data_IF_978622604567
#
_entry.id   IF_978622604567
#
_cell.length_a   1.000
_cell.length_b   1.000
_cell.length_c   1.000
_cell.angle_alpha   90.00
_cell.angle_beta   90.00
_cell.angle_gamma   90.00
#
_symmetry.space_group_name_H-M   'P 1'
#
loop_
_entity.id
_entity.type
_entity.pdbx_description
1 polymer ?
#
# COMPACT_ATOMS: atom_id res chain seq x y z
N UNK A 1 -26.70 40.38 -55.89
CA UNK A 1 -25.69 39.20 -55.97
C UNK A 1 -24.13 39.13 -55.20
N UNK A 2 -24.37 38.21 -54.63
CA UNK A 2 -23.56 37.34 -53.56
C UNK A 2 -21.88 38.01 -53.47
N UNK A 3 -21.62 38.28 -52.33
CA UNK A 3 -20.61 38.00 -51.72
C UNK A 3 -20.26 37.87 -50.12
N UNK A 4 -20.05 36.14 -50.06
CA UNK A 4 -19.91 35.82 -48.64
C UNK A 4 -18.53 35.91 -48.17
N UNK A 5 -18.14 36.43 -46.93
CA UNK A 5 -17.10 36.38 -46.16
C UNK A 5 -17.57 36.03 -45.07
N UNK A 6 -17.22 34.77 -44.83
CA UNK A 6 -16.60 33.64 -44.21
C UNK A 6 -15.30 33.92 -43.29
N UNK A 7 -15.15 34.54 -42.61
CA UNK A 7 -13.95 35.07 -42.15
C UNK A 7 -13.07 33.53 -41.00
N UNK A 8 -12.56 33.23 -40.60
CA UNK A 8 -11.77 32.13 -40.19
C UNK A 8 -12.37 32.30 -38.38
N UNK A 9 -13.46 31.36 -38.15
CA UNK A 9 -12.87 30.48 -36.62
C UNK A 9 -11.97 28.88 -36.17
N UNK A 10 -11.18 29.13 -36.95
CA UNK A 10 -10.20 28.18 -36.54
C UNK A 10 -9.09 28.07 -36.13
N UNK A 11 -7.75 27.68 -35.49
CA UNK A 11 -6.62 27.83 -34.67
C UNK A 11 -5.84 28.78 -34.19
N UNK A 12 -6.54 28.56 -32.66
CA UNK A 12 -5.97 28.64 -31.31
C UNK A 12 -5.93 27.04 -30.22
N UNK A 13 -6.21 26.21 -30.98
CA UNK A 13 -6.13 24.66 -30.07
C UNK A 13 -4.75 24.76 -30.26
N UNK A 14 -4.14 25.40 -28.96
CA UNK A 14 -2.56 24.87 -28.41
C UNK A 14 -2.70 23.81 -28.37
N UNK A 15 -1.03 23.07 -28.36
CA UNK A 15 -1.35 21.68 -27.99
C UNK A 15 -1.23 21.41 -26.29
N UNK A 16 -2.50 21.01 -26.63
CA UNK A 16 -2.61 20.31 -24.91
C UNK A 16 -1.30 19.87 -24.69
N UNK A 17 -0.61 20.39 -23.75
CA UNK A 17 0.57 19.59 -22.88
C UNK A 17 0.22 18.40 -22.07
N UNK A 18 0.25 17.14 -22.92
CA UNK A 18 -0.24 15.95 -21.91
C UNK A 18 0.41 15.89 -20.96
N UNK A 19 0.04 16.32 -19.79
CA UNK A 19 0.64 16.10 -18.58
C UNK A 19 0.55 14.61 -18.56
N UNK A 20 2.57 14.66 -18.70
CA UNK A 20 3.25 13.11 -18.28
C UNK A 20 2.60 12.89 -16.89
N UNK A 21 1.52 12.33 -16.85
CA UNK A 21 0.62 11.86 -15.33
C UNK A 21 2.25 10.64 -14.92
N UNK A 22 2.02 11.36 -13.42
CA UNK A 22 3.18 11.33 -12.41
C UNK A 22 3.49 9.67 -12.62
N UNK A 23 4.94 9.30 -12.68
CA UNK A 23 4.71 7.94 -12.75
C UNK A 23 4.32 7.17 -11.35
N UNK A 24 3.93 6.32 -11.51
CA UNK A 24 2.82 5.18 -10.38
C UNK A 24 3.16 3.93 -10.30
N UNK A 25 3.70 3.68 -9.51
CA UNK A 25 3.55 1.81 -8.84
C UNK A 25 2.02 1.09 -8.69
N UNK A 26 1.74 0.29 -9.28
CA UNK A 26 1.28 -0.75 -9.05
C UNK A 26 1.50 -1.40 -7.63
N UNK A 27 0.89 -1.07 -6.72
CA UNK A 27 0.86 -2.42 -5.58
C UNK A 27 0.06 -3.19 -5.71
N UNK A 28 0.34 -4.69 -5.99
CA UNK A 28 -0.46 -5.73 -6.21
C UNK A 28 -0.72 -7.13 -5.24
N UNK A 29 -1.27 -7.32 -4.72
CA UNK A 29 -1.04 -8.63 -3.77
C UNK A 29 -2.06 -9.48 -3.10
N UNK A 30 -2.05 -9.58 -2.01
CA UNK A 30 -2.73 -10.27 -1.15
C UNK A 30 -2.96 -9.52 0.52
N UNK A 31 -3.46 -9.62 1.10
CA UNK A 31 -3.95 -9.87 3.06
C UNK A 31 -4.63 -10.93 3.04
N UNK A 32 -3.94 -11.70 4.17
CA UNK A 32 -4.55 -12.73 4.89
C UNK A 32 -4.49 -12.35 6.06
N UNK A 33 -5.49 -12.72 6.97
CA UNK A 33 -5.69 -12.79 8.85
C UNK A 33 -5.30 -14.45 9.28
N UNK A 34 -4.92 -14.18 10.56
CA UNK A 34 -5.05 -15.39 11.24
C UNK A 34 -4.20 -15.13 13.09
N UNK A 35 -5.05 -16.72 13.24
CA UNK A 35 -4.96 -16.62 15.04
C UNK A 35 -3.62 -17.11 15.21
N UNK A 36 -2.71 -17.01 16.54
CA UNK A 36 -1.65 -18.13 16.81
C UNK A 36 -2.46 -17.94 18.60
N UNK A 37 -2.18 -19.00 18.99
CA UNK A 37 -1.95 -19.84 20.60
C UNK A 37 -0.25 -19.47 20.61
N UNK A 38 -0.06 -18.83 21.74
CA UNK A 38 1.14 -18.72 22.51
C UNK A 38 0.78 -18.36 23.75
N UNK A 39 -0.19 -19.48 24.43
CA UNK A 39 -0.48 -19.26 26.24
C UNK A 39 0.75 -20.21 26.63
N UNK A 40 1.62 -21.19 26.20
CA UNK A 40 2.09 -22.03 26.48
C UNK A 40 3.45 -22.36 26.85
N UNK A 41 4.25 -23.35 26.62
CA UNK A 41 5.82 -22.76 26.68
C UNK A 41 6.00 -22.75 24.88
N UNK A 42 5.21 -22.76 23.90
CA UNK A 42 5.57 -22.46 22.98
C UNK A 42 4.27 -22.44 21.99
N UNK A 43 4.48 -21.56 21.03
CA UNK A 43 3.35 -21.00 20.26
C UNK A 43 3.17 -22.22 18.77
N UNK A 44 1.50 -22.79 19.25
CA UNK A 44 1.06 -22.95 17.77
C UNK A 44 1.61 -22.81 16.92
N UNK A 45 1.26 -23.26 15.64
CA UNK A 45 0.88 -22.99 14.06
C UNK A 45 -0.32 -22.19 13.83
N UNK A 46 -0.24 -20.70 12.82
CA UNK A 46 -0.88 -19.69 12.94
C UNK A 46 -2.39 -20.73 12.30
N UNK A 47 -3.52 -20.26 13.02
CA UNK A 47 -4.66 -20.69 12.62
C UNK A 47 -4.99 -19.59 11.32
N UNK A 48 -5.65 -20.24 10.03
CA UNK A 48 -5.87 -18.89 9.30
C UNK A 48 -7.39 -18.56 9.73
N UNK A 49 -7.52 -17.28 9.51
CA UNK A 49 -8.98 -16.21 9.41
C UNK A 49 -9.63 -16.46 7.51
N UNK A 50 -9.46 -15.02 7.30
CA UNK A 50 -9.90 -14.78 5.58
C UNK A 50 -8.18 -14.81 4.75
N UNK A 51 -8.01 -15.25 3.84
CA UNK A 51 -7.28 -16.16 3.01
C UNK A 51 -7.04 -15.32 1.83
N UNK A 52 -6.29 -14.85 1.63
CA UNK A 52 -5.67 -14.55 -0.17
C UNK A 52 -6.80 -13.43 -0.61
N UNK A 53 -6.91 -12.56 0.00
CA UNK A 53 -8.00 -11.15 0.10
C UNK A 53 -7.33 -10.58 -1.08
N UNK A 54 -7.36 -10.37 -2.47
CA UNK A 54 -7.03 -9.29 -3.02
C UNK A 54 -6.82 -7.62 -3.13
N UNK A 55 -5.45 -7.24 -3.01
CA UNK A 55 -5.28 -5.64 -2.91
C UNK A 55 -4.48 -5.23 -3.83
N UNK A 56 -5.49 -4.12 -4.55
CA UNK A 56 -4.91 -3.06 -5.76
C UNK A 56 -4.66 -1.91 -5.27
N UNK A 57 -3.69 -1.46 -4.91
CA UNK A 57 -3.27 0.46 -5.12
C UNK A 57 -2.77 0.81 -6.09
N UNK A 58 -2.73 1.71 -5.97
CA UNK A 58 -1.83 3.25 -6.75
C UNK A 58 -0.93 3.97 -6.00
N UNK A 59 0.33 4.37 -5.87
CA UNK A 59 1.16 4.81 -4.99
C UNK A 59 2.26 5.37 -6.13
N UNK A 60 1.60 6.85 -6.24
CA UNK A 60 2.64 7.77 -6.62
C UNK A 60 3.77 7.45 -6.68
N UNK A 61 4.83 7.91 -7.11
CA UNK A 61 6.27 8.24 -6.92
C UNK A 61 6.85 9.87 -6.90
N UNK A 62 7.52 10.04 -5.51
CA UNK A 62 7.73 11.55 -5.81
C UNK A 62 9.10 11.61 -6.12
N UNK A 63 9.30 12.58 -6.72
CA UNK A 63 10.16 13.42 -7.87
C UNK A 63 11.20 14.26 -7.08
N UNK A 64 10.79 15.18 -6.41
CA UNK A 64 11.78 16.16 -5.76
C UNK A 64 12.18 15.62 -4.26
N UNK A 65 13.21 16.33 -3.88
CA UNK A 65 13.78 15.83 -2.93
C UNK A 65 12.94 15.81 -1.32
N UNK A 66 12.51 15.54 -0.29
CA UNK A 66 11.88 16.04 0.89
C UNK A 66 10.53 15.22 0.12
N UNK A 67 9.97 14.85 -0.78
CA UNK A 67 8.67 14.64 -1.23
C UNK A 67 8.32 13.28 -0.55
N UNK A 68 7.17 12.93 -0.25
CA UNK A 68 6.47 12.03 -0.36
C UNK A 68 5.27 11.28 -0.35
N UNK A 69 4.90 10.24 -1.11
CA UNK A 69 3.33 10.31 -1.14
C UNK A 69 3.38 9.07 -0.59
N UNK A 70 1.73 8.65 -0.38
CA UNK A 70 1.15 7.35 0.28
C UNK A 70 -0.15 6.81 -0.46
N UNK A 71 -0.40 5.92 0.16
CA UNK A 71 -1.61 4.78 -1.09
C UNK A 71 -2.05 4.39 0.32
N UNK A 72 -3.40 4.28 0.71
CA UNK A 72 -4.09 4.01 1.86
C UNK A 72 -5.15 2.88 1.94
N UNK A 73 -5.42 1.97 2.51
CA UNK A 73 -6.57 0.85 3.02
C UNK A 73 -6.67 0.39 3.60
N UNK A 74 -8.32 0.96 4.41
CA UNK A 74 -8.61 0.18 5.22
C UNK A 74 -9.33 -1.01 5.12
N UNK A 75 -9.82 -2.20 5.62
CA UNK A 75 -10.30 -3.78 5.66
C UNK A 75 -10.30 -3.89 6.92
N UNK A 76 -11.56 -4.51 6.92
CA UNK A 76 -12.12 -5.62 7.88
C UNK A 76 -11.72 -7.01 7.38
N UNK A 77 -11.24 -8.24 8.07
CA UNK A 77 -11.11 -9.47 7.92
C UNK A 77 -11.58 -9.90 8.81
N UNK A 78 -12.07 -11.23 8.22
CA UNK A 78 -13.04 -12.18 9.24
C UNK A 78 -11.94 -12.94 10.14
N UNK A 79 -12.01 -13.24 11.50
CA UNK A 79 -11.04 -14.34 12.35
C UNK A 79 -11.81 -15.42 12.87
N UNK A 80 -11.69 -16.44 13.06
CA UNK A 80 -12.17 -17.55 14.18
C UNK A 80 -12.43 -16.68 15.22
N UNK A 81 -13.93 -16.59 15.46
CA UNK A 81 -14.36 -16.04 16.84
C UNK A 81 -14.57 -14.32 16.56
N UNK A 82 -14.23 -13.29 15.67
CA UNK A 82 -14.54 -12.06 15.29
C UNK A 82 -13.61 -11.76 14.61
N UNK A 83 -13.86 -9.94 14.21
CA UNK A 83 -13.34 -9.39 12.99
C UNK A 83 -11.98 -8.83 13.54
N UNK A 84 -11.06 -8.43 12.46
CA UNK A 84 -9.97 -7.73 12.92
C UNK A 84 -9.80 -5.92 11.94
N UNK A 85 -10.17 -5.17 12.73
CA UNK A 85 -10.46 -4.10 11.62
C UNK A 85 -8.50 -3.77 11.18
N UNK A 86 -7.83 -3.37 10.04
CA UNK A 86 -6.78 -3.49 9.56
C UNK A 86 -6.95 -1.85 8.71
N UNK A 87 -6.13 -1.27 9.11
CA UNK A 87 -4.96 -0.21 8.46
C UNK A 87 -3.91 -0.81 7.59
N UNK A 88 -3.83 -0.15 6.49
CA UNK A 88 -2.33 0.11 5.70
C UNK A 88 -2.14 1.38 5.08
N UNK A 89 -0.65 1.68 5.29
CA UNK A 89 -0.25 2.68 5.05
C UNK A 89 1.04 2.54 4.67
N UNK A 90 1.11 2.83 3.02
CA UNK A 90 1.88 2.39 2.21
C UNK A 90 2.88 3.76 1.38
N UNK A 91 4.22 4.40 2.13
CA UNK A 91 4.67 5.28 1.40
C UNK A 91 5.69 4.93 0.24
N UNK A 92 6.07 6.06 -0.52
CA UNK A 92 6.99 6.02 -1.09
C UNK A 92 8.18 7.32 -0.62
N UNK A 93 9.45 7.59 -0.49
CA UNK A 93 9.62 8.43 0.18
C UNK A 93 11.15 8.83 -0.48
N UNK A 94 11.08 10.12 -0.69
CA UNK A 94 12.04 10.92 -1.46
C UNK A 94 13.53 11.21 0.02
N UNK A 95 14.26 10.78 -0.02
CA UNK A 95 15.34 11.45 1.24
C UNK A 95 15.67 12.84 0.77
N UNK A 96 16.04 13.78 1.79
CA UNK A 96 15.97 15.39 1.30
C UNK A 96 17.56 15.22 0.97
N UNK A 97 18.34 14.11 0.93
CA UNK A 97 20.23 14.37 0.35
C UNK A 97 19.56 13.87 -1.21
N UNK A 98 18.24 13.49 -1.63
CA UNK A 98 18.44 12.59 -2.59
C UNK A 98 18.83 13.29 -4.10
N UNK A 99 19.96 13.16 -4.65
CA UNK A 99 20.08 14.05 -6.07
C UNK A 99 19.57 13.19 -7.21
N UNK A 100 18.99 14.07 -7.62
CA UNK A 100 18.55 13.56 -9.77
C UNK A 100 17.59 12.96 -9.11
N UNK A 101 16.22 13.17 -9.74
CA UNK A 101 15.08 11.87 -10.01
C UNK A 101 14.57 11.14 -9.26
N UNK A 102 15.36 11.41 -7.52
CA UNK A 102 15.18 10.92 -6.27
C UNK A 102 15.48 9.55 -6.14
N UNK A 103 17.63 9.68 -6.32
CA UNK A 103 18.35 8.46 -6.31
C UNK A 103 17.96 8.10 -4.35
N UNK A 104 17.92 6.96 -4.08
CA UNK A 104 18.03 6.56 -3.07
C UNK A 104 16.97 6.70 -2.21
N UNK A 105 15.13 6.52 -3.30
CA UNK A 105 13.90 6.48 -2.81
C UNK A 105 13.37 5.28 -1.90
N UNK A 106 13.03 5.25 -0.89
CA UNK A 106 12.88 3.82 -0.19
C UNK A 106 11.58 4.02 -0.06
N UNK A 107 10.62 2.75 0.77
CA UNK A 107 9.62 2.76 0.39
C UNK A 107 9.35 2.30 2.47
N UNK A 108 8.20 2.53 2.40
CA UNK A 108 7.71 2.10 4.09
C UNK A 108 5.53 1.43 3.65
N UNK A 109 5.93 0.14 4.57
CA UNK A 109 4.43 -0.56 4.84
C UNK A 109 4.51 -0.50 6.26
N UNK A 110 3.28 -0.18 6.19
CA UNK A 110 2.40 0.24 8.00
C UNK A 110 1.37 -0.32 7.45
N UNK A 111 1.13 -1.21 8.82
CA UNK A 111 -0.21 -1.83 9.42
C UNK A 111 -0.85 -1.38 10.58
N UNK A 112 -1.81 -0.92 10.82
CA UNK A 112 -2.03 -0.81 12.34
C UNK A 112 -3.49 -1.90 11.89
N UNK A 113 -3.69 -2.34 13.68
CA UNK A 113 -4.67 -3.62 13.79
C UNK A 113 -5.41 -3.20 14.82
N UNK A 114 -6.78 -2.98 14.64
CA UNK A 114 -7.57 -2.67 15.46
C UNK A 114 -8.36 -3.90 16.02
N UNK A 115 -9.06 -4.30 17.12
CA UNK A 115 -9.49 -5.24 17.61
C UNK A 115 -8.76 -6.10 19.11
N UNK A 116 -9.12 -7.07 19.06
CA UNK A 116 -8.35 -8.06 20.00
C UNK A 116 -7.89 -7.90 20.98
N UNK A 117 -6.55 -7.39 19.87
CA UNK A 117 -4.85 -7.11 20.75
C UNK A 117 -4.38 -5.77 20.40
N UNK A 118 -4.82 -5.17 19.32
CA UNK A 118 -4.21 -4.28 18.84
C UNK A 118 -2.44 -4.34 18.30
N UNK A 119 -2.13 -3.60 17.38
CA UNK A 119 -0.83 -3.94 16.87
C UNK A 119 -0.61 -2.45 15.97
N UNK A 120 0.74 -2.13 15.92
CA UNK A 120 1.41 -1.49 15.25
C UNK A 120 2.78 -2.02 14.64
N UNK A 121 2.96 -2.13 13.47
CA UNK A 121 4.03 -2.88 12.88
C UNK A 121 4.35 -1.80 11.33
N UNK A 122 5.42 -1.85 11.23
CA UNK A 122 5.87 -1.21 10.00
C UNK A 122 7.12 -1.79 9.41
N UNK A 123 7.55 -1.25 8.33
CA UNK A 123 9.12 -1.66 7.87
C UNK A 123 9.74 -0.57 6.09
N UNK A 124 10.51 -0.31 6.73
CA UNK A 124 11.52 0.31 5.65
C UNK A 124 11.82 -0.69 4.66
N UNK A 125 11.77 -0.37 3.11
CA UNK A 125 11.77 -1.48 2.12
C UNK A 125 12.69 -0.85 1.22
N UNK A 126 13.66 -1.35 0.70
CA UNK A 126 13.88 -0.80 -1.32
C UNK A 126 13.05 -1.54 -1.80
N UNK A 127 13.17 -1.17 -3.19
CA UNK A 127 11.87 -1.41 -4.14
C UNK A 127 11.77 -2.95 -4.73
N UNK A 128 12.58 -3.72 -4.39
CA UNK A 128 12.80 -4.94 -5.09
C UNK A 128 12.00 -5.78 -3.33
N UNK A 129 12.08 -5.30 -2.58
CA UNK A 129 11.31 -5.57 -1.32
C UNK A 129 10.07 -5.30 -1.59
N UNK A 130 9.74 -4.42 -1.51
CA UNK A 130 8.46 -3.30 -1.69
C UNK A 130 7.46 -3.54 -3.04
N UNK A 131 7.41 -3.78 -4.49
CA UNK A 131 7.37 -4.02 -5.56
C UNK A 131 7.37 -5.58 -5.95
N UNK A 132 6.33 -6.49 -6.40
CA UNK A 132 5.14 -5.61 -6.60
C UNK A 132 4.30 -5.59 -5.27
N UNK A 133 4.22 -6.16 -4.43
CA UNK A 133 3.66 -5.63 -2.93
C UNK A 133 5.01 -6.25 -1.74
N UNK A 134 4.59 -5.80 -0.72
CA UNK A 134 5.34 -5.86 0.30
C UNK A 134 4.89 -7.06 0.78
N UNK A 135 6.12 -8.06 1.92
CA UNK A 135 6.09 -9.17 2.58
C UNK A 135 5.84 -8.95 3.99
N UNK A 136 5.18 -8.54 4.44
CA UNK A 136 5.13 -8.19 6.02
C UNK A 136 4.16 -9.29 6.80
N UNK A 137 4.20 -9.64 7.92
CA UNK A 137 3.64 -10.09 9.58
C UNK A 137 3.08 -8.87 10.15
N UNK A 138 1.95 -8.60 10.51
CA UNK A 138 1.97 -7.85 11.66
C UNK A 138 1.09 -9.04 12.46
N UNK A 139 0.94 -9.13 14.22
CA UNK A 139 0.03 -9.19 14.73
C UNK A 139 0.49 -8.26 16.55
N UNK A 140 -0.89 -8.61 17.04
CA UNK A 140 -0.66 -7.85 18.63
C UNK A 140 -0.97 -9.29 19.00
N UNK A 141 -0.51 -9.33 20.80
CA UNK A 141 -1.02 -10.51 21.45
C UNK A 141 -2.51 -10.04 21.97
N UNK A 142 -3.45 -10.48 23.07
CA UNK A 142 -4.10 -10.29 23.77
C UNK A 142 -4.14 -10.87 24.95
N UNK A 143 -4.45 -10.62 26.31
CA UNK A 143 -4.14 -11.32 26.97
C UNK A 143 -4.18 -12.95 26.97
N UNK A 144 -3.26 -13.76 27.72
CA UNK A 144 -3.31 -14.80 27.52
C UNK A 144 -3.06 -15.41 26.30
N UNK A 145 -1.97 -15.05 26.03
CA UNK A 145 -1.14 -14.97 24.77
C UNK A 145 -1.86 -15.24 23.51
N UNK A 146 -2.60 -15.16 23.24
CA UNK A 146 -3.41 -15.40 21.79
C UNK A 146 -2.84 -14.30 20.82
N UNK A 147 -2.37 -14.18 19.65
CA UNK A 147 -2.00 -13.35 18.92
C UNK A 147 -3.19 -13.87 17.67
N UNK A 148 -3.34 -12.20 17.20
CA UNK A 148 -4.17 -12.13 16.24
C UNK A 148 -3.60 -10.89 15.14
N UNK A 149 -3.39 -11.55 13.88
CA UNK A 149 -2.40 -11.14 13.00
C UNK A 149 -2.75 -10.85 11.69
N UNK A 150 -2.23 -10.72 10.65
CA UNK A 150 -2.64 -10.30 9.00
C UNK A 150 -1.02 -10.55 8.32
N UNK A 151 -1.21 -11.35 7.08
CA UNK A 151 0.10 -11.52 6.35
C UNK A 151 -0.06 -10.83 4.97
N UNK A 152 0.79 -9.97 4.78
CA UNK A 152 0.95 -9.23 3.46
C UNK A 152 1.53 -9.93 2.29
N UNK A 153 1.48 -10.35 1.56
CA UNK A 153 1.85 -11.45 0.62
C UNK A 153 1.61 -11.07 -1.03
N UNK A 154 2.57 -11.73 -1.71
CA UNK A 154 2.86 -11.78 -3.29
C UNK A 154 1.99 -12.35 -3.90
N UNK A 155 1.09 -12.18 -4.86
CA UNK A 155 0.41 -12.72 -6.14
C UNK A 155 1.71 -14.10 -6.60
N UNK A 156 1.48 -15.14 -6.54
CA UNK A 156 2.09 -16.15 -7.08
C UNK A 156 2.79 -15.72 -8.42
N UNK A 157 3.55 -15.73 -9.17
CA UNK A 157 3.75 -15.03 -10.29
C UNK A 157 3.99 -16.46 -11.31
#
# INVERSE_FOLDING_TARGET
MKKILIALAALLAGPVAAAVGEPQLELKGYLSSWTQDCAGSSCALPVPGERNVPVTLLLALPAAAGEAAAAHLSKKLALPGGDLSVELDFYAICPYVGRDACAGRYFQAQARLDGPAGAFCAAALNAGDFSPFPVLMCAGAAPGGRRFGITLHRQPL
#
